data_IF_863840261685
#
_entry.id   IF_863840261685
#
_cell.length_a   1.000
_cell.length_b   1.000
_cell.length_c   1.000
_cell.angle_alpha   90.00
_cell.angle_beta   90.00
_cell.angle_gamma   90.00
#
_symmetry.space_group_name_H-M   'P 1'
#
loop_
_entity.id
_entity.type
_entity.pdbx_description
1 polymer ?
#
# COMPACT_ATOMS: atom_id res chain seq x y z
N UNK A 1 7.52 13.56 13.18
CA UNK A 1 7.25 12.99 12.37
C UNK A 1 6.00 11.88 12.42
N UNK A 2 5.47 11.69 11.30
CA UNK A 2 4.13 10.28 11.62
C UNK A 2 5.20 9.11 11.85
N UNK A 3 4.17 8.36 12.45
CA UNK A 3 4.32 7.01 12.96
C UNK A 3 3.40 5.85 12.81
N UNK A 4 3.71 4.39 13.11
CA UNK A 4 2.60 3.87 13.21
C UNK A 4 1.59 4.04 15.27
N UNK A 5 2.19 4.96 15.58
CA UNK A 5 1.91 5.38 17.16
C UNK A 5 1.56 7.12 16.61
N UNK A 6 1.65 7.83 15.63
CA UNK A 6 1.16 9.29 15.61
C UNK A 6 0.91 9.45 14.73
N UNK A 7 -0.78 10.02 14.67
CA UNK A 7 -1.26 10.21 13.80
C UNK A 7 -1.14 11.86 12.67
N UNK A 8 -1.24 11.47 12.08
CA UNK A 8 -1.73 13.16 10.91
C UNK A 8 -2.59 13.09 10.62
N UNK A 9 -2.67 14.56 10.07
CA UNK A 9 -4.59 14.46 9.44
C UNK A 9 -4.57 14.33 7.55
N UNK A 10 -3.15 14.70 6.91
CA UNK A 10 -3.56 14.35 5.93
C UNK A 10 -2.67 12.91 5.46
N UNK A 11 -3.60 12.25 5.27
CA UNK A 11 -3.42 10.41 4.68
C UNK A 11 -2.98 10.36 3.93
N UNK A 12 -2.60 11.40 2.91
CA UNK A 12 -1.14 11.17 1.66
C UNK A 12 0.09 11.15 2.04
N UNK A 13 0.33 11.59 3.44
CA UNK A 13 1.45 11.29 4.36
C UNK A 13 1.81 10.26 4.61
N UNK A 14 0.56 9.04 4.87
CA UNK A 14 0.70 7.67 5.07
C UNK A 14 1.27 6.81 3.71
N UNK A 15 1.18 7.00 2.39
CA UNK A 15 1.82 6.82 1.31
C UNK A 15 3.19 6.30 1.22
N UNK A 16 3.84 7.69 2.19
CA UNK A 16 5.27 7.35 2.26
C UNK A 16 6.04 6.73 3.36
N UNK A 17 5.35 6.49 4.09
CA UNK A 17 5.54 5.21 5.39
C UNK A 17 6.26 3.72 4.16
N UNK A 18 7.77 3.50 5.13
CA UNK A 18 8.69 2.28 4.32
C UNK A 18 7.55 1.50 4.73
N UNK A 19 7.33 0.14 4.11
CA UNK A 19 6.50 -1.00 3.55
C UNK A 19 5.48 -1.13 2.59
N UNK A 20 4.58 -1.72 2.47
CA UNK A 20 3.44 -1.88 1.63
C UNK A 20 2.06 -1.22 2.24
N UNK A 21 1.37 -0.74 1.25
CA UNK A 21 0.14 -0.27 1.27
C UNK A 21 -0.86 -1.20 0.56
N UNK A 22 -2.14 -1.42 0.75
CA UNK A 22 -2.75 -1.80 -0.87
C UNK A 22 -4.11 -1.06 -0.54
N UNK A 23 -4.33 -0.71 -2.17
CA UNK A 23 -6.08 0.16 -2.29
C UNK A 23 -6.89 -1.07 -2.23
N UNK A 24 -7.79 -0.84 -2.21
CA UNK A 24 -8.81 -1.07 -2.24
C UNK A 24 -10.32 -0.28 -2.63
N UNK A 25 -11.25 -0.88 -4.18
CA UNK A 25 -12.40 -0.77 -4.08
C UNK A 25 -11.88 0.11 -5.90
N UNK A 26 -12.12 1.73 -5.96
CA UNK A 26 -11.95 2.03 -7.33
C UNK A 26 -10.71 2.50 -7.74
N UNK A 27 -10.40 2.05 -8.80
CA UNK A 27 -8.96 1.45 -9.36
C UNK A 27 -8.95 2.75 -10.35
N UNK A 28 -7.59 3.71 -10.34
CA UNK A 28 -6.93 4.59 -11.17
C UNK A 28 -6.43 3.89 -12.37
N UNK A 29 -7.09 5.14 -13.36
CA UNK A 29 -7.32 4.40 -14.72
C UNK A 29 -5.73 4.31 -15.47
N UNK A 30 -4.73 4.55 -14.85
CA UNK A 30 -3.97 4.52 -15.30
C UNK A 30 -2.69 2.65 -15.48
N UNK A 31 -3.04 2.29 -15.10
CA UNK A 31 -2.39 0.74 -15.23
C UNK A 31 -3.64 -0.17 -15.48
N UNK A 32 -4.08 -0.54 -16.38
CA UNK A 32 -5.16 -1.53 -16.66
C UNK A 32 -4.66 -2.48 -16.21
N UNK A 33 -6.14 -3.44 -15.66
CA UNK A 33 -5.73 -4.93 -15.28
C UNK A 33 -6.63 -5.58 -15.80
N UNK A 34 -6.54 -6.77 -16.25
CA UNK A 34 -7.28 -7.69 -16.78
C UNK A 34 -8.49 -8.16 -15.99
N UNK A 35 -9.82 -8.10 -16.41
CA UNK A 35 -11.23 -8.30 -15.45
C UNK A 35 -11.69 -7.16 -14.44
N UNK A 36 -10.83 -6.18 -14.58
CA UNK A 36 -10.77 -4.70 -13.54
C UNK A 36 -10.99 -3.74 -14.19
N UNK A 37 -12.68 -3.39 -14.20
CA UNK A 37 -13.08 -2.05 -15.25
C UNK A 37 -12.84 -0.63 -14.36
N UNK A 38 -11.84 0.04 -15.13
CA UNK A 38 -11.46 1.12 -14.59
C UNK A 38 -12.40 2.38 -14.35
N UNK A 39 -12.55 2.72 -12.96
CA UNK A 39 -13.35 3.93 -12.46
C UNK A 39 -14.77 3.19 -11.83
N UNK A 40 -14.62 1.85 -11.76
CA UNK A 40 -15.58 0.99 -11.28
C UNK A 40 -15.12 1.14 -9.75
N UNK A 41 -16.25 1.06 -8.55
CA UNK A 41 -16.17 1.46 -7.10
C UNK A 41 -16.46 2.71 -7.26
N UNK A 42 -16.94 2.56 -5.63
CA UNK A 42 -17.38 3.73 -5.14
C UNK A 42 -16.41 4.56 -4.17
N UNK A 43 -15.85 4.32 -3.88
CA UNK A 43 -14.94 4.80 -2.55
C UNK A 43 -13.05 3.77 -2.79
N UNK A 44 -12.24 4.67 -3.13
CA UNK A 44 -10.84 4.09 -2.97
C UNK A 44 -10.14 4.16 -1.65
N UNK A 45 -10.00 3.41 -1.28
CA UNK A 45 -9.56 3.14 0.65
C UNK A 45 -8.11 2.18 0.44
N UNK A 46 -7.26 3.21 1.05
CA UNK A 46 -5.79 2.57 1.47
C UNK A 46 -5.46 2.17 2.57
N UNK A 47 -4.91 1.08 2.27
CA UNK A 47 -4.81 -0.14 3.61
C UNK A 47 -3.24 -0.07 4.16
N UNK A 48 -2.66 0.69 5.23
CA UNK A 48 -1.30 0.91 5.51
C UNK A 48 -1.28 -0.66 6.41
N UNK A 49 -0.59 -1.56 5.78
CA UNK A 49 -0.36 -3.45 7.10
C UNK A 49 0.72 -3.07 7.94
N UNK A 50 0.75 -3.20 8.96
CA UNK A 50 1.57 -3.44 10.33
C UNK A 50 2.68 -4.62 9.90
N UNK A 51 3.49 -4.84 8.79
CA UNK A 51 3.50 -6.77 8.94
C UNK A 51 5.58 -6.47 8.79
N UNK A 52 5.76 -7.63 8.97
CA UNK A 52 7.34 -7.86 9.18
C UNK A 52 8.00 -8.49 8.35
N UNK A 53 7.46 -8.53 7.00
CA UNK A 53 7.84 -9.74 6.06
C UNK A 53 7.18 -9.70 4.63
N UNK A 54 7.87 -9.49 3.88
CA UNK A 54 7.42 -9.56 2.14
C UNK A 54 7.71 -10.44 1.15
N UNK A 55 7.22 -11.86 1.06
CA UNK A 55 7.67 -12.56 0.17
C UNK A 55 7.05 -11.96 -1.61
N UNK A 56 8.65 -12.03 -2.36
CA UNK A 56 6.97 -12.05 -3.89
C UNK A 56 8.39 -13.23 -4.41
N UNK A 57 7.39 -14.54 -5.03
CA UNK A 57 7.52 -15.92 -4.72
C UNK A 57 8.68 -16.34 -3.80
N UNK A 58 9.57 -16.55 -3.84
CA UNK A 58 10.63 -17.26 -2.86
C UNK A 58 11.52 -16.15 -2.14
N UNK A 59 11.55 -15.20 -3.03
CA UNK A 59 12.43 -14.48 -2.56
C UNK A 59 12.13 -13.05 -1.29
N UNK A 60 12.62 -13.16 -0.38
CA UNK A 60 12.27 -11.88 1.00
C UNK A 60 12.75 -10.61 0.37
N UNK A 61 11.80 -9.60 0.33
CA UNK A 61 11.89 -8.35 -0.21
C UNK A 61 12.04 -7.08 0.61
N UNK A 62 10.90 -7.56 1.89
CA UNK A 62 11.15 -6.71 2.89
C UNK A 62 11.02 -7.17 3.87
N UNK A 63 12.06 -7.04 4.97
CA UNK A 63 12.44 -7.55 6.22
C UNK A 63 12.83 -6.62 7.46
N UNK A 64 12.35 -6.56 8.70
CA UNK A 64 12.67 -6.14 9.90
C UNK A 64 13.00 -4.40 9.44
N UNK A 65 11.42 -3.94 8.74
CA UNK A 65 10.97 -2.45 8.48
C UNK A 65 11.87 -1.64 7.49
N UNK A 66 12.41 -2.88 6.36
CA UNK A 66 13.30 -2.10 5.41
C UNK A 66 13.28 -2.92 4.10
N UNK A 67 13.35 -2.19 3.06
CA UNK A 67 13.84 -3.30 2.26
C UNK A 67 14.96 -3.60 1.75
N UNK A 68 15.43 -4.84 1.37
CA UNK A 68 16.26 -5.82 1.07
C UNK A 68 16.93 -5.39 0.04
N UNK A 69 16.76 -5.13 -1.21
CA UNK A 69 16.76 -4.91 -2.46
C UNK A 69 18.09 -4.37 -2.59
#
# INVERSE_FOLDING_TARGET
AFSKTRIVSDTGTYERMCGVHLSLGRKHGMYAKPGIKRGEGKFHVDVFVDITRVKLDDEIIFENEAWIV
#
